data_IF_301238852141
#
_entry.id   IF_301238852141
#
_cell.length_a   1.000
_cell.length_b   1.000
_cell.length_c   1.000
_cell.angle_alpha   90.00
_cell.angle_beta   90.00
_cell.angle_gamma   90.00
#
_symmetry.space_group_name_H-M   'P 1'
#
loop_
_entity.id
_entity.type
_entity.pdbx_description
1 polymer ?
#
# COMPACT_ATOMS: atom_id res chain seq x y z
N UNK A 1 -6.69 14.03 8.60
CA UNK A 1 -5.83 12.79 8.50
C UNK A 1 -4.59 12.79 7.58
N UNK A 2 -3.33 12.22 8.16
CA UNK A 2 -1.84 12.44 8.27
C UNK A 2 -1.21 13.53 9.18
N UNK A 3 -0.48 13.45 9.67
CA UNK A 3 0.51 14.81 10.21
C UNK A 3 1.82 14.40 10.03
N UNK A 4 2.54 15.68 9.45
CA UNK A 4 1.94 16.57 9.17
C UNK A 4 1.21 16.45 7.94
N UNK A 5 0.10 17.66 7.59
CA UNK A 5 -1.00 17.96 7.04
C UNK A 5 0.12 17.36 5.25
N UNK A 6 -0.50 17.47 4.49
CA UNK A 6 0.49 16.98 3.03
C UNK A 6 0.24 18.72 2.54
N UNK A 7 1.62 18.61 1.69
CA UNK A 7 2.09 20.11 1.38
C UNK A 7 0.79 20.67 0.26
N UNK A 8 0.88 19.67 -0.70
CA UNK A 8 -0.39 19.49 -1.93
C UNK A 8 -1.20 18.65 -1.89
N UNK A 9 -2.44 18.50 -2.50
CA UNK A 9 -3.74 17.91 -2.67
C UNK A 9 -3.12 16.70 -4.34
N UNK A 10 -3.43 15.85 -3.95
CA UNK A 10 -3.23 14.71 -4.83
C UNK A 10 -3.55 15.11 -6.43
N UNK A 11 -3.05 14.66 -7.32
CA UNK A 11 -3.09 14.93 -8.96
C UNK A 11 -4.27 14.03 -9.23
N UNK A 12 -4.65 13.03 -8.53
CA UNK A 12 -5.32 11.51 -9.16
C UNK A 12 -6.92 12.48 -9.88
N UNK A 13 -7.17 11.96 -10.98
CA UNK A 13 -8.56 12.39 -11.28
C UNK A 13 -9.88 12.07 -11.01
N UNK A 14 -10.02 11.27 -10.01
CA UNK A 14 -10.81 10.15 -9.46
C UNK A 14 -11.06 10.62 -7.62
N UNK A 15 -10.13 11.86 -7.30
CA UNK A 15 -10.02 11.91 -6.34
C UNK A 15 -10.58 13.66 -5.80
N UNK A 16 -12.42 13.77 -5.68
CA UNK A 16 -12.43 14.99 -5.38
C UNK A 16 -11.58 15.82 -4.46
N UNK A 17 -11.35 17.14 -4.38
CA UNK A 17 -10.57 17.61 -3.37
C UNK A 17 -11.55 17.72 -1.93
N UNK A 18 -12.79 17.87 -2.48
CA UNK A 18 -13.83 18.35 -0.93
C UNK A 18 -13.73 16.63 -0.28
N UNK A 19 -13.79 15.88 -1.28
CA UNK A 19 -13.89 14.73 -0.20
C UNK A 19 -12.95 14.33 1.06
N UNK A 20 -14.07 13.78 2.03
CA UNK A 20 -13.77 13.18 3.56
C UNK A 20 -11.98 12.80 3.13
N UNK A 21 -11.67 11.91 2.70
CA UNK A 21 -10.10 11.14 2.36
C UNK A 21 -9.25 11.78 1.66
N UNK A 22 -9.61 12.76 0.65
CA UNK A 22 -8.67 13.67 -0.26
C UNK A 22 -7.64 14.17 0.44
N UNK A 23 -7.26 14.73 1.66
CA UNK A 23 -6.07 15.19 2.73
C UNK A 23 -5.49 13.87 2.71
N UNK A 24 -6.22 12.56 3.12
CA UNK A 24 -5.50 11.41 3.48
C UNK A 24 -4.63 10.42 1.83
N UNK A 25 -5.31 10.92 1.22
CA UNK A 25 -4.61 10.49 -0.07
C UNK A 25 -3.32 10.76 -0.79
N UNK A 26 -3.43 12.72 -0.48
CA UNK A 26 -2.35 13.45 -0.92
C UNK A 26 -1.58 13.73 0.43
N UNK A 27 -1.95 12.83 1.35
CA UNK A 27 -0.67 13.13 2.65
C UNK A 27 -0.22 11.03 2.36
N UNK A 28 -0.78 10.28 2.39
CA UNK A 28 -0.26 9.02 1.27
C UNK A 28 0.39 9.04 0.32
N UNK A 29 0.27 9.82 -0.77
CA UNK A 29 1.23 10.06 -1.65
C UNK A 29 2.48 10.96 -1.71
N UNK A 30 2.43 11.85 -0.69
CA UNK A 30 3.38 12.55 -0.56
C UNK A 30 4.57 11.83 0.53
N UNK A 31 4.10 11.12 0.92
CA UNK A 31 5.39 9.96 1.93
C UNK A 31 5.88 9.07 1.07
N UNK A 32 4.81 8.47 -0.33
CA UNK A 32 5.55 7.64 -1.23
C UNK A 32 4.35 6.17 -0.96
N UNK A 33 3.79 6.40 -0.02
CA UNK A 33 2.81 4.88 0.69
C UNK A 33 2.00 4.48 -0.75
N UNK A 34 1.13 5.48 -1.42
CA UNK A 34 0.85 5.04 -2.49
C UNK A 34 1.42 5.78 -3.89
N UNK A 35 1.11 5.10 -4.91
CA UNK A 35 1.37 5.73 -6.18
C UNK A 35 0.11 5.63 -7.09
N UNK A 36 -1.23 4.92 -6.49
CA UNK A 36 -2.84 4.71 -7.12
C UNK A 36 -2.26 3.82 -7.68
N UNK A 37 -3.59 3.44 -8.69
CA UNK A 37 -3.65 2.08 -9.25
C UNK A 37 -3.49 2.00 -10.67
N UNK A 38 -2.64 3.39 -11.65
CA UNK A 38 -2.39 3.54 -12.59
C UNK A 38 -3.38 4.89 -13.60
N UNK A 39 -3.65 5.16 -14.51
CA UNK A 39 -3.90 5.83 -15.43
C UNK A 39 -4.30 7.25 -14.54
N UNK A 40 -3.37 7.38 -13.65
CA UNK A 40 -3.97 9.09 -13.06
C UNK A 40 -4.86 8.54 -12.17
N UNK A 41 -5.18 7.40 -11.61
CA UNK A 41 -6.43 6.78 -10.47
C UNK A 41 -5.72 6.81 -9.51
N UNK A 42 -6.77 7.07 -8.28
CA UNK A 42 -6.52 6.24 -7.10
C UNK A 42 -7.35 5.20 -6.64
N UNK A 43 -8.64 5.58 -7.74
CA UNK A 43 -9.61 4.24 -7.47
C UNK A 43 -10.48 4.17 -6.01
N UNK A 44 -10.94 5.00 -5.26
CA UNK A 44 -11.16 5.29 -3.76
C UNK A 44 -12.27 4.45 -3.76
N UNK A 45 -13.10 4.22 -4.41
CA UNK A 45 -14.69 3.13 -4.42
C UNK A 45 -13.83 1.87 -4.75
N UNK A 46 -13.29 1.11 -5.52
CA UNK A 46 -12.80 0.13 -5.74
C UNK A 46 -12.41 -0.57 -4.45
N UNK A 47 -12.44 -2.28 -4.47
CA UNK A 47 -12.18 -3.26 -3.41
C UNK A 47 -10.53 -3.17 -3.26
N UNK A 48 -10.20 -2.63 -1.75
CA UNK A 48 -8.83 -2.77 -1.50
C UNK A 48 -8.24 -4.47 -1.29
N UNK A 49 -7.34 -4.83 -2.54
CA UNK A 49 -6.63 -5.93 -2.04
C UNK A 49 -6.00 -6.81 -0.67
N UNK A 50 -5.98 -7.40 -0.56
CA UNK A 50 -4.78 -8.26 1.01
C UNK A 50 -3.18 -7.23 0.46
N UNK A 51 -3.26 -7.71 -0.93
CA UNK A 51 -1.79 -6.99 -1.21
C UNK A 51 -0.98 -5.35 -0.96
N UNK A 52 -2.38 -4.95 -1.74
CA UNK A 52 -2.23 -3.57 -1.55
C UNK A 52 -2.66 -2.85 -0.16
N UNK A 53 -3.44 -3.50 1.06
CA UNK A 53 -3.13 -3.24 2.08
C UNK A 53 -1.73 -3.28 2.86
N UNK A 54 -1.26 -4.89 2.34
CA UNK A 54 0.10 -4.99 3.20
C UNK A 54 1.11 -3.68 2.11
N UNK A 55 1.01 -3.27 1.12
CA UNK A 55 2.10 -2.95 0.59
C UNK A 55 1.79 -1.20 1.02
N UNK A 56 0.66 -0.87 1.33
CA UNK A 56 0.79 0.50 1.95
C UNK A 56 1.48 0.93 3.57
N UNK A 57 1.02 -0.55 4.03
CA UNK A 57 1.89 -0.96 5.61
C UNK A 57 3.29 -0.77 5.46
N UNK A 58 3.65 -1.38 4.93
CA UNK A 58 5.02 -1.56 4.10
C UNK A 58 5.92 -0.46 4.57
N UNK A 59 5.39 0.32 3.10
CA UNK A 59 5.90 1.67 2.76
C UNK A 59 5.58 2.60 3.74
N UNK A 60 4.77 2.65 4.33
CA UNK A 60 4.18 3.82 5.49
C UNK A 60 5.40 3.45 6.87
N UNK A 61 5.64 2.30 6.86
CA UNK A 61 6.88 1.96 8.31
C UNK A 61 8.01 1.66 7.85
N UNK A 62 8.60 1.63 6.51
CA UNK A 62 9.83 1.80 5.88
C UNK A 62 10.94 1.06 6.06
N UNK A 63 10.16 -0.33 6.66
CA UNK A 63 11.65 -1.42 6.41
C UNK A 63 12.00 -2.30 5.59
N UNK A 64 13.28 -2.27 5.28
CA UNK A 64 13.47 -2.98 4.25
C UNK A 64 14.05 -4.77 5.03
N UNK A 65 13.05 -5.53 4.14
CA UNK A 65 13.38 -7.06 4.58
C UNK A 65 14.60 -7.51 3.82
N UNK A 66 15.79 -8.15 4.05
CA UNK A 66 16.33 -9.14 3.45
C UNK A 66 15.83 -10.26 3.08
N UNK A 67 14.65 -10.83 3.36
CA UNK A 67 13.63 -11.90 3.42
C UNK A 67 13.41 -12.08 2.34
N UNK A 68 12.85 -13.52 1.44
CA UNK A 68 11.62 -13.52 0.97
C UNK A 68 10.55 -14.47 1.43
N UNK A 69 9.33 -13.71 1.08
CA UNK A 69 8.14 -14.36 1.44
C UNK A 69 7.72 -15.95 0.76
N UNK A 70 7.63 -17.50 1.28
CA UNK A 70 7.34 -18.19 0.51
C UNK A 70 6.21 -18.13 0.37
N UNK A 71 5.60 -17.69 -0.15
CA UNK A 71 3.99 -18.35 -0.72
C UNK A 71 4.05 -18.52 -1.84
N UNK A 72 3.23 -19.74 -2.12
CA UNK A 72 3.30 -20.38 -3.62
C UNK A 72 2.51 -19.34 -4.96
N UNK A 73 1.41 -18.62 -3.86
CA UNK A 73 0.52 -17.82 -5.05
C UNK A 73 1.57 -16.33 -4.76
N UNK A 74 2.59 -16.00 -4.56
CA UNK A 74 3.23 -14.53 -4.34
C UNK A 74 4.41 -14.73 -5.64
N UNK A 75 4.63 -14.05 -6.70
CA UNK A 75 5.24 -13.96 -7.82
C UNK A 75 6.57 -13.16 -7.30
N UNK A 76 7.75 -13.49 -7.32
CA UNK A 76 8.77 -13.03 -6.63
C UNK A 76 8.90 -11.15 -7.29
N UNK A 77 8.44 -11.38 -8.31
CA UNK A 77 8.83 -9.78 -9.30
C UNK A 77 7.18 -8.99 -9.22
N UNK A 78 6.23 -9.22 -8.08
CA UNK A 78 5.08 -8.37 -7.65
C UNK A 78 5.34 -7.53 -7.27
N UNK A 79 4.85 -6.40 -7.54
CA UNK A 79 5.18 -5.38 -6.24
C UNK A 79 5.18 -5.01 -5.08
N UNK A 80 4.29 -6.34 -4.53
CA UNK A 80 3.88 -6.41 -3.33
C UNK A 80 4.63 -7.66 -2.75
N UNK A 81 5.84 -8.27 -3.40
CA UNK A 81 6.11 -9.74 -2.92
C UNK A 81 7.24 -8.86 -1.49
N UNK A 82 7.69 -8.08 -1.83
CA UNK A 82 8.61 -7.67 -0.50
C UNK A 82 7.59 -6.74 0.60
N UNK A 83 6.62 -6.16 0.61
CA UNK A 83 6.13 -6.54 1.23
C UNK A 83 5.13 -7.65 2.49
N UNK A 84 4.84 -8.34 1.66
CA UNK A 84 4.63 -9.90 1.95
C UNK A 84 5.45 -10.53 2.76
N UNK A 85 6.82 -10.24 2.36
CA UNK A 85 7.80 -10.94 3.25
C UNK A 85 7.79 -10.34 4.58
N UNK A 86 8.00 -8.46 4.45
CA UNK A 86 7.87 -8.29 5.48
C UNK A 86 7.30 -8.24 6.42
N UNK A 87 5.67 -9.05 6.28
CA UNK A 87 4.78 -8.93 7.09
C UNK A 87 4.74 -10.24 7.62
N UNK A 88 5.18 -11.38 7.00
CA UNK A 88 5.40 -12.69 7.83
C UNK A 88 6.81 -12.31 8.55
N UNK A 89 7.83 -11.69 8.19
CA UNK A 89 8.54 -11.37 9.47
C UNK A 89 8.80 -10.65 10.15
N UNK A 90 7.00 -9.63 10.50
CA UNK A 90 7.41 -8.71 11.56
C UNK A 90 5.59 -9.47 12.04
N UNK A 91 5.44 -10.18 12.14
CA UNK A 91 4.06 -11.00 12.18
C UNK A 91 3.02 -10.33 12.08
N UNK A 92 2.77 -9.60 11.01
CA UNK A 92 1.57 -8.75 10.32
C UNK A 92 0.37 -9.77 9.71
N UNK A 93 1.30 -10.97 9.45
CA UNK A 93 -0.03 -12.42 8.72
C UNK A 93 0.93 -13.43 8.77
N UNK A 94 0.04 -14.91 8.64
CA UNK A 94 0.80 -16.14 9.05
C UNK A 94 0.45 -16.68 7.77
N UNK A 95 -0.60 -16.33 7.25
CA UNK A 95 -1.02 -17.31 5.74
C UNK A 95 -2.15 -17.74 6.24
N UNK A 96 -2.67 -18.14 5.46
CA UNK A 96 -3.42 -19.68 6.23
C UNK A 96 -2.52 -20.99 5.81
N UNK A 97 -3.19 -22.49 5.74
CA UNK A 97 -1.39 -22.88 5.87
C UNK A 97 -1.15 -23.40 4.60
N UNK A 98 -0.21 -24.52 4.20
CA UNK A 98 -0.06 -24.89 2.87
C UNK A 98 0.73 -23.70 2.05
N UNK A 99 1.16 -22.54 2.24
CA UNK A 99 2.01 -21.90 2.21
C UNK A 99 0.75 -20.64 0.98
N UNK A 100 0.18 -20.64 1.34
CA UNK A 100 -0.84 -19.45 1.46
C UNK A 100 -1.21 -18.28 2.06
#
# INVERSE_FOLDING_TARGET
AGSPEPKAMSSFADVSTDAYYAKAVAWAVENGITTGTGDGKFSPDATCTRAQSVTFLFRAIGKLVDSKAEFSDVLTDSYYANAVAWAVVNGVTNGIGDGL
#
